data_IF_821597760688
#
_entry.id   IF_821597760688
#
_cell.length_a   1.000
_cell.length_b   1.000
_cell.length_c   1.000
_cell.angle_alpha   90.00
_cell.angle_beta   90.00
_cell.angle_gamma   90.00
#
_symmetry.space_group_name_H-M   'P 1'
#
loop_
_entity.id
_entity.type
_entity.pdbx_description
1 polymer ?
#
# COMPACT_ATOMS: atom_id res chain seq x y z
N UNK A 1 5.68 -2.52 11.88
CA UNK A 1 5.74 -1.80 13.73
C UNK A 1 6.92 -2.21 14.94
N UNK A 2 7.71 -3.29 14.42
CA UNK A 2 8.64 -3.27 15.15
C UNK A 2 9.50 -2.41 15.70
N UNK A 3 9.91 -1.61 14.53
CA UNK A 3 10.44 -0.29 14.10
C UNK A 3 9.92 1.00 14.33
N UNK A 4 8.57 0.97 15.15
CA UNK A 4 8.20 2.03 15.05
C UNK A 4 6.76 2.65 14.38
N UNK A 5 6.77 2.02 12.97
CA UNK A 5 6.01 2.54 11.99
C UNK A 5 4.42 2.07 12.10
N UNK A 6 3.69 2.81 11.67
CA UNK A 6 2.08 2.94 11.55
C UNK A 6 1.95 2.29 10.51
N UNK A 7 1.16 1.59 10.49
CA UNK A 7 0.84 0.25 9.29
C UNK A 7 -0.72 0.67 9.21
N UNK A 8 -1.19 0.91 8.14
CA UNK A 8 -2.83 0.49 7.35
C UNK A 8 -2.88 -0.30 6.68
N UNK A 9 -3.54 -0.96 6.35
CA UNK A 9 -4.00 -1.67 4.66
C UNK A 9 -4.98 -1.21 4.10
N UNK A 10 -5.29 -1.77 2.58
CA UNK A 10 -6.27 -1.82 2.06
C UNK A 10 -6.27 -2.86 1.44
N UNK A 11 -7.18 -3.37 0.97
CA UNK A 11 -7.37 -4.91 0.61
C UNK A 11 -9.00 -4.59 0.11
N UNK A 12 -9.21 -5.19 -1.34
CA UNK A 12 -10.61 -5.23 -1.59
C UNK A 12 -11.42 -6.55 -1.05
N UNK A 13 -10.71 -7.69 -0.87
CA UNK A 13 -11.09 -9.28 -0.46
C UNK A 13 -11.30 -9.20 0.94
N UNK A 14 -10.42 -8.57 1.64
CA UNK A 14 -10.10 -8.21 3.21
C UNK A 14 -10.44 -7.68 3.88
N UNK A 15 -11.85 -7.72 4.72
CA UNK A 15 -12.11 -6.24 5.22
C UNK A 15 -11.30 -5.98 6.62
N UNK A 16 -10.74 -7.05 6.98
CA UNK A 16 -9.68 -6.85 8.73
C UNK A 16 -8.82 -8.19 8.38
N UNK A 17 -7.62 -7.59 9.19
CA UNK A 17 -6.90 -8.57 9.18
C UNK A 17 -6.46 -8.54 10.98
N UNK A 18 -6.00 -9.80 11.51
CA UNK A 18 -5.44 -9.83 12.84
C UNK A 18 -4.07 -9.59 12.50
N UNK A 19 -3.45 -8.07 13.42
CA UNK A 19 -1.97 -7.60 13.57
C UNK A 19 -1.78 -8.01 15.41
N UNK A 20 -0.29 -7.99 15.24
CA UNK A 20 -0.25 -8.38 16.71
C UNK A 20 -0.89 -7.29 17.99
N UNK A 21 -0.93 -6.02 17.72
CA UNK A 21 -1.60 -5.20 18.65
C UNK A 21 -3.09 -5.39 18.40
N UNK A 22 -4.47 -6.16 17.46
CA UNK A 22 -5.31 -6.47 17.66
C UNK A 22 -5.81 -6.76 15.80
N UNK A 23 -6.95 -6.30 15.83
CA UNK A 23 -8.03 -6.53 14.64
C UNK A 23 -7.48 -4.64 13.94
N UNK A 24 -6.66 -4.77 12.58
CA UNK A 24 -7.20 -3.70 11.68
C UNK A 24 -8.45 -4.01 11.05
N UNK A 25 -8.74 -2.89 10.57
CA UNK A 25 -9.50 -3.03 9.65
C UNK A 25 -8.93 -1.92 7.98
N UNK A 26 -9.15 -2.93 6.92
CA UNK A 26 -9.12 -2.12 5.73
C UNK A 26 -9.46 -0.82 5.39
N UNK A 27 -8.27 -0.10 4.88
CA UNK A 27 -8.84 1.64 4.75
C UNK A 27 -9.88 1.25 3.14
N UNK A 28 -11.03 2.05 3.18
CA UNK A 28 -11.99 2.07 2.22
C UNK A 28 -11.42 3.22 1.37
N UNK A 29 -11.32 4.19 1.81
CA UNK A 29 -10.61 5.23 0.96
C UNK A 29 -9.44 5.33 0.86
N UNK A 30 -8.23 4.90 0.30
CA UNK A 30 -6.75 4.75 0.94
C UNK A 30 -5.92 6.08 -0.13
N UNK A 31 -6.64 6.71 -0.97
CA UNK A 31 -5.89 7.79 -1.45
C UNK A 31 -6.52 9.20 -0.65
N UNK A 32 -7.40 9.21 0.20
CA UNK A 32 -7.30 9.83 1.29
C UNK A 32 -6.56 10.27 2.66
N UNK A 33 -5.88 9.14 2.48
CA UNK A 33 -5.17 8.65 3.86
C UNK A 33 -3.81 9.48 4.07
N UNK A 34 -3.32 10.04 5.16
CA UNK A 34 -1.95 10.22 4.66
C UNK A 34 -0.89 9.14 4.84
N UNK A 35 -0.94 9.00 3.48
CA UNK A 35 0.65 7.97 3.84
C UNK A 35 1.95 8.83 3.64
N UNK A 36 2.92 8.28 4.21
CA UNK A 36 4.15 8.74 3.88
C UNK A 36 5.16 7.71 3.27
N UNK A 37 4.50 6.44 2.54
CA UNK A 37 5.13 5.47 2.32
C UNK A 37 3.99 4.22 1.65
N UNK A 38 3.60 3.93 0.24
CA UNK A 38 2.65 2.89 -0.13
C UNK A 38 3.35 2.13 -0.45
N UNK A 39 3.39 0.66 0.40
CA UNK A 39 3.70 -0.66 -0.38
C UNK A 39 2.90 -1.26 -1.05
N UNK A 40 3.32 -2.04 -2.22
CA UNK A 40 2.17 -2.64 -2.90
C UNK A 40 2.78 -4.06 -2.59
N UNK A 41 2.38 -4.75 -2.11
CA UNK A 41 2.40 -6.36 -2.37
C UNK A 41 1.83 -7.30 -3.08
N UNK A 42 0.46 -6.83 -3.54
CA UNK A 42 -0.56 -7.32 -4.12
C UNK A 42 -1.41 -6.77 -5.20
N UNK A 43 -1.27 -7.53 -6.24
CA UNK A 43 -2.54 -6.30 -6.98
C UNK A 43 -3.48 -7.19 -7.25
N UNK A 44 -4.59 -7.18 -6.65
CA UNK A 44 -6.09 -7.90 -7.32
C UNK A 44 -6.29 -7.16 -8.50
N UNK A 45 -6.77 -7.96 -9.56
CA UNK A 45 -7.49 -7.97 -10.89
C UNK A 45 -9.16 -6.43 -10.29
N UNK A 46 -8.75 -5.77 -11.23
CA UNK A 46 -9.86 -4.40 -10.85
C UNK A 46 -9.88 -3.40 -9.69
N UNK A 47 -8.68 -3.91 -9.56
CA UNK A 47 -7.86 -2.62 -8.30
C UNK A 47 -8.27 -1.59 -8.95
N UNK A 48 -8.47 -0.08 -8.44
CA UNK A 48 -8.09 0.76 -9.12
C UNK A 48 -6.65 1.38 -8.21
N UNK A 49 -5.49 1.47 -9.06
CA UNK A 49 -4.29 2.38 -8.73
C UNK A 49 -3.92 3.61 -9.30
N UNK A 50 -4.76 4.35 -9.76
CA UNK A 50 -4.59 5.95 -10.39
C UNK A 50 -4.39 6.80 -9.93
N UNK A 51 -4.79 6.41 -8.33
CA UNK A 51 -4.02 7.53 -7.30
C UNK A 51 -2.79 7.39 -6.82
N UNK A 52 -1.94 6.45 -7.19
CA UNK A 52 -0.30 6.15 -7.08
C UNK A 52 -0.11 6.90 -8.38
N UNK A 53 -0.33 7.19 -9.07
CA UNK A 53 0.55 7.60 -10.51
C UNK A 53 1.14 8.75 -10.33
N UNK A 54 0.50 9.49 -9.25
CA UNK A 54 1.47 10.90 -8.89
C UNK A 54 2.09 10.93 -7.83
N UNK A 55 2.41 9.74 -7.13
CA UNK A 55 2.85 9.61 -5.93
C UNK A 55 4.97 8.79 -6.14
N UNK A 56 5.45 10.33 -5.23
CA UNK A 56 7.03 9.47 -5.38
C UNK A 56 7.38 8.28 -4.38
N UNK A 57 6.23 8.16 -3.09
CA UNK A 57 6.71 7.41 -2.10
C UNK A 57 5.76 6.20 -2.49
N UNK A 58 5.74 5.35 -3.95
CA UNK A 58 5.49 4.32 -4.02
C UNK A 58 7.10 2.99 -4.05
N UNK A 59 6.30 2.14 -2.87
CA UNK A 59 7.36 0.61 -3.63
C UNK A 59 6.64 -0.23 -4.13
N UNK A 60 6.49 -0.56 -4.69
CA UNK A 60 6.27 -1.73 -5.80
C UNK A 60 6.84 -3.10 -5.22
N UNK A 61 6.23 -3.97 -5.02
CA UNK A 61 6.97 -4.77 -4.40
C UNK A 61 6.72 -6.13 -5.64
N UNK A 62 5.75 -5.52 -6.30
CA UNK A 62 4.81 -6.87 -7.43
C UNK A 62 5.98 -6.68 -8.55
N UNK A 63 6.29 -5.76 -8.80
CA UNK A 63 7.06 -5.25 -9.83
C UNK A 63 6.48 -5.43 -11.18
N UNK A 64 4.76 -5.03 -10.96
CA UNK A 64 3.73 -5.06 -12.01
C UNK A 64 3.13 -3.66 -12.04
N UNK A 65 3.72 -2.56 -11.84
CA UNK A 65 3.43 -1.29 -11.89
C UNK A 65 4.21 -0.75 -12.64
N UNK A 66 3.99 -0.25 -14.31
CA UNK A 66 4.52 0.56 -15.39
C UNK A 66 4.91 2.01 -14.62
N UNK A 67 4.39 2.44 -13.85
CA UNK A 67 4.69 3.97 -13.85
C UNK A 67 5.57 4.24 -12.55
N UNK A 68 5.78 3.39 -11.53
CA UNK A 68 6.94 3.21 -10.65
C UNK A 68 7.86 3.68 -10.76
N UNK A 69 8.80 4.60 -10.84
CA UNK A 69 10.53 4.85 -10.89
C UNK A 69 11.12 3.05 -10.36
N UNK A 70 11.92 2.82 -10.98
CA UNK A 70 12.95 1.83 -10.05
C UNK A 70 13.84 2.70 -9.39
N UNK A 71 14.25 2.35 -8.17
CA UNK A 71 15.05 3.13 -7.51
C UNK A 71 16.26 2.55 -8.15
N UNK A 72 16.82 3.91 -8.07
CA UNK A 72 18.86 3.87 -9.12
C UNK A 72 19.36 3.15 -7.75
N UNK A 73 20.02 1.54 -7.92
CA UNK A 73 20.58 1.06 -6.75
C UNK A 73 22.33 1.99 -7.16
N UNK A 74 22.55 2.40 -5.46
CA UNK A 74 23.79 2.99 -5.51
C UNK A 74 25.28 1.97 -5.74
#
# INVERSE_FOLDING_TARGET
AAEGARVRFTDPLIRAARVTDGIQESVIDPQDHPWDLVLIHTVHPGTDLTWLEDRDDVLDATYRLDTTAAKETL
#
